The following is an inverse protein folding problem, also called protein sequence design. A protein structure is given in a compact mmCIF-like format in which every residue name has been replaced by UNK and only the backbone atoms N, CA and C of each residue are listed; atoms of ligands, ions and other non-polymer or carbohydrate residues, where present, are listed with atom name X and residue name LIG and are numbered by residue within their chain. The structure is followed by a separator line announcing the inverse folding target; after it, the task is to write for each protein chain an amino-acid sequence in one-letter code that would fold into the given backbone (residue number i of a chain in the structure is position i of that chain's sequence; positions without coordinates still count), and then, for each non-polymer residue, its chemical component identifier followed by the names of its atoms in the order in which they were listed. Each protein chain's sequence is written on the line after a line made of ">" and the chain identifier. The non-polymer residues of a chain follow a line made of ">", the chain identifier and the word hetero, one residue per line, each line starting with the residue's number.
data_IF_976433485602
#
_entry.id   IF_976433485602
#
_cell.length_a   1.000
_cell.length_b   1.000
_cell.length_c   1.000
_cell.angle_alpha   90.00
_cell.angle_beta   90.00
_cell.angle_gamma   90.00
#
_symmetry.space_group_name_H-M   'P 1'
#
loop_
_entity.id
_entity.type
_entity.pdbx_description
1 polymer ?
#
# COMPACT_ATOMS: atom_id res chain seq x y z
N UNK A 1 -19.14 -13.54 15.56
CA UNK A 1 -18.08 -12.39 15.30
C UNK A 1 -17.98 -12.35 13.94
N UNK A 2 -18.18 -11.54 13.93
CA UNK A 2 -17.96 -10.59 12.31
C UNK A 2 -16.70 -10.18 12.37
N UNK A 3 -15.89 -10.49 12.14
CA UNK A 3 -14.22 -9.97 11.90
C UNK A 3 -14.76 -8.66 10.83
N UNK A 4 -14.79 -7.26 11.17
CA UNK A 4 -14.46 -6.30 10.20
C UNK A 4 -13.56 -6.30 9.23
N UNK A 5 -13.37 -6.26 8.14
CA UNK A 5 -12.34 -6.54 7.41
C UNK A 5 -12.11 -4.85 7.18
N UNK A 6 -10.61 -5.34 6.90
CA UNK A 6 -9.94 -3.76 7.22
C UNK A 6 -10.07 -2.76 6.16
N UNK A 7 -10.59 -1.69 6.13
CA UNK A 7 -10.68 -0.80 5.43
C UNK A 7 -9.82 -0.47 4.23
N UNK A 8 -9.82 0.17 3.39
CA UNK A 8 -8.19 0.41 2.41
C UNK A 8 -7.16 1.02 3.11
N UNK A 9 -8.13 2.39 3.64
CA UNK A 9 -7.27 3.02 4.46
C UNK A 9 -6.28 2.65 5.63
N UNK A 10 -7.18 1.75 6.20
CA UNK A 10 -6.34 0.59 7.20
C UNK A 10 -5.30 -0.33 7.11
N UNK A 11 -5.47 -0.80 5.92
CA UNK A 11 -4.08 -1.38 4.62
C UNK A 11 -3.46 -0.81 4.45
N UNK A 12 -3.34 0.40 4.24
CA UNK A 12 -3.00 1.79 3.49
C UNK A 12 -2.10 2.20 4.53
N UNK A 13 -2.44 2.40 5.88
CA UNK A 13 -2.02 2.98 6.85
C UNK A 13 -0.71 1.58 7.53
N UNK A 14 -1.26 0.38 7.91
CA UNK A 14 -0.30 -0.53 7.98
C UNK A 14 0.72 -1.23 7.10
N UNK A 15 0.37 -1.21 5.68
CA UNK A 15 1.71 -1.70 5.25
C UNK A 15 2.90 -0.48 5.17
N UNK A 16 2.42 0.93 4.34
CA UNK A 16 3.32 2.06 5.05
C UNK A 16 4.02 2.23 5.85
N UNK A 17 3.21 2.68 7.41
CA UNK A 17 4.30 2.45 8.50
C UNK A 17 5.15 1.20 8.41
N UNK A 18 4.83 -0.19 8.09
CA UNK A 18 5.85 -1.35 7.77
C UNK A 18 6.81 -1.30 7.14
N UNK A 19 6.84 -0.61 6.16
CA UNK A 19 7.45 -0.59 4.56
C UNK A 19 8.63 0.39 4.80
N UNK A 20 8.12 1.84 5.54
CA UNK A 20 9.01 2.61 6.69
C UNK A 20 9.75 2.08 7.12
N UNK A 21 9.44 1.11 7.64
CA UNK A 21 10.04 0.53 9.25
C UNK A 21 11.09 -0.11 9.07
N UNK A 22 10.65 -0.92 7.68
CA UNK A 22 11.60 -1.87 6.95
C UNK A 22 13.19 -0.90 6.23
N UNK A 23 12.84 0.72 5.98
CA UNK A 23 13.47 1.51 5.47
C UNK A 23 14.54 2.17 6.17
N UNK A 24 13.66 2.60 7.27
CA UNK A 24 14.87 3.38 8.35
C UNK A 24 15.83 2.57 9.37
N UNK A 25 14.96 0.69 9.23
CA UNK A 25 15.97 -0.20 10.44
C UNK A 25 17.46 -0.64 9.22
N UNK A 26 17.24 -0.52 8.17
CA UNK A 26 18.15 -0.85 7.08
C UNK A 26 18.03 -2.15 7.27
N UNK A 27 16.59 -2.81 7.45
CA UNK A 27 16.80 -3.98 7.52
C UNK A 27 17.52 -4.72 5.94
N UNK A 28 18.55 -6.19 6.20
CA UNK A 28 18.60 -6.86 5.28
C UNK A 28 17.73 -7.66 4.41
N UNK A 29 17.74 -7.34 3.43
CA UNK A 29 17.21 -7.73 2.45
C UNK A 29 15.08 -7.21 2.57
N UNK A 30 15.50 -5.74 2.50
CA UNK A 30 14.07 -5.48 3.13
C UNK A 30 13.12 -5.34 1.57
N UNK A 31 13.89 -5.28 0.70
CA UNK A 31 12.82 -5.05 -0.79
C UNK A 31 12.75 -6.43 -0.88
N UNK A 32 13.06 -7.80 -0.43
CA UNK A 32 12.89 -9.15 -0.58
C UNK A 32 11.87 -9.22 0.35
N UNK A 33 11.86 -8.51 1.52
CA UNK A 33 10.85 -8.84 2.44
C UNK A 33 9.20 -7.86 2.10
N UNK A 34 9.66 -6.60 1.65
CA UNK A 34 9.14 -6.03 1.04
C UNK A 34 7.82 -6.70 -0.16
N UNK A 35 8.84 -7.18 -1.06
CA UNK A 35 7.78 -8.29 -2.48
C UNK A 35 7.23 -9.53 -1.76
N UNK A 36 7.66 -9.78 -0.78
CA UNK A 36 6.95 -10.85 -0.10
C UNK A 36 5.36 -10.42 0.34
N UNK A 37 5.57 -9.69 1.29
CA UNK A 37 4.30 -9.23 2.02
C UNK A 37 3.39 -8.78 0.58
N UNK A 38 4.12 -8.10 -0.66
CA UNK A 38 2.72 -7.42 -1.72
C UNK A 38 1.74 -8.95 -2.18
N UNK A 39 2.17 -9.90 -2.17
CA UNK A 39 1.16 -11.40 -2.66
C UNK A 39 0.29 -10.93 -1.58
N UNK A 40 0.37 -10.88 -0.43
CA UNK A 40 -0.48 -10.93 0.81
C UNK A 40 -1.84 -9.17 0.38
N UNK A 41 -1.18 -8.62 0.90
CA UNK A 41 -1.83 -7.23 1.09
C UNK A 41 -2.30 -6.81 0.05
N UNK A 42 -2.29 -7.26 -1.27
CA UNK A 42 -2.70 -6.98 -2.70
C UNK A 42 -4.22 -7.77 -2.81
N UNK A 43 -4.10 -8.32 -2.35
CA UNK A 43 -5.41 -9.82 -2.23
C UNK A 43 -6.58 -8.60 -2.29
N UNK A 44 -7.67 -9.05 -2.95
CA UNK A 44 -8.97 -8.52 -2.74
C UNK A 44 -9.16 -6.83 -2.69
N UNK A 45 -7.54 -5.94 -3.26
CA UNK A 45 -7.86 -4.51 -3.85
C UNK A 45 -7.74 -4.47 -5.32
N UNK A 46 -8.96 -3.63 -5.44
CA UNK A 46 -9.33 -3.50 -7.03
C UNK A 46 -7.88 -2.93 -7.72
N UNK A 47 -7.56 -3.05 -8.61
CA UNK A 47 -6.00 -2.75 -9.23
C UNK A 47 -4.57 -4.07 -8.81
N UNK A 48 -5.07 -4.21 -7.60
CA UNK A 48 -3.78 -4.90 -6.67
C UNK A 48 -3.22 -5.75 -7.66
N UNK A 49 -3.14 -6.48 -8.51
CA UNK A 49 -2.57 -7.13 -9.62
C UNK A 49 -1.42 -6.50 -10.16
N UNK A 50 -2.10 -5.55 -10.35
CA UNK A 50 -1.19 -4.43 -11.40
C UNK A 50 0.03 -3.71 -10.31
N UNK A 51 -0.59 -3.47 -9.27
CA UNK A 51 0.61 -2.71 -8.11
C UNK A 51 1.71 -4.28 -7.66
N UNK A 52 0.95 -5.13 -7.69
CA UNK A 52 1.82 -6.28 -7.87
C UNK A 52 3.13 -6.65 -8.40
N UNK A 53 2.42 -5.99 -9.40
CA UNK A 53 3.73 -6.38 -11.04
C UNK A 53 4.45 -5.08 -10.45
N UNK A 54 4.23 -3.56 -10.28
CA UNK A 54 5.08 -2.77 -10.33
C UNK A 54 5.77 -2.96 -9.29
N UNK A 55 5.71 -3.35 -7.66
CA UNK A 55 6.24 -3.99 -6.57
C UNK A 55 7.39 -4.83 -7.00
N UNK A 56 7.20 -5.81 -8.07
CA UNK A 56 8.53 -7.20 -8.11
C UNK A 56 9.39 -6.31 -9.22
N UNK A 57 8.55 -5.61 -10.17
CA UNK A 57 9.55 -4.80 -11.09
C UNK A 57 10.63 -4.22 -10.45
N UNK A 58 10.01 -3.52 -9.31
CA UNK A 58 11.26 -2.34 -8.78
C UNK A 58 12.13 -2.81 -7.88
N UNK A 59 13.65 -1.78 -7.63
CA UNK A 59 14.73 -2.09 -7.88
C UNK A 59 15.22 -1.91 -6.12
N UNK A 60 14.85 -0.73 -5.63
CA UNK A 60 14.75 -0.63 -4.45
C UNK A 60 13.74 -0.40 -3.19
N UNK A 61 13.88 -0.17 -2.14
CA UNK A 61 13.14 -0.61 -1.00
C UNK A 61 11.83 0.90 -1.38
N UNK A 62 12.64 2.51 -1.06
CA UNK A 62 12.34 3.13 -1.72
C UNK A 62 11.09 3.59 -2.75
N UNK A 63 11.84 2.72 -3.76
CA UNK A 63 10.71 2.73 -5.13
C UNK A 63 9.63 2.25 -4.75
N UNK A 64 10.08 0.99 -4.02
CA UNK A 64 8.41 -0.14 -3.79
C UNK A 64 7.40 1.08 -2.97
N UNK A 65 7.82 1.53 -1.73
CA UNK A 65 7.17 2.73 -1.07
C UNK A 65 6.22 3.48 -1.81
N UNK A 66 6.93 4.06 -2.71
CA UNK A 66 6.42 4.97 -3.24
C UNK A 66 5.55 4.55 -4.38
N UNK A 67 5.44 2.73 -4.76
CA UNK A 67 3.95 2.63 -5.70
C UNK A 67 2.83 2.25 -4.71
N UNK A 68 2.96 2.10 -3.72
CA UNK A 68 2.18 1.80 -2.86
C UNK A 68 1.60 3.33 -2.17
N UNK A 69 2.37 3.89 -1.80
CA UNK A 69 1.72 5.40 -1.48
C UNK A 69 1.17 6.02 -3.11
N UNK A 70 1.20 6.19 -3.97
CA UNK A 70 0.68 6.63 -5.10
C UNK A 70 -0.48 5.63 -5.27
N UNK A 71 -0.35 4.59 -5.41
CA UNK A 71 -1.82 3.61 -5.77
C UNK A 71 -2.81 4.16 -4.41
N UNK A 72 -2.37 3.69 -3.47
CA UNK A 72 -3.93 3.95 -2.57
C UNK A 72 -3.97 5.14 -1.79
N UNK A 73 -3.22 6.25 -2.05
CA UNK A 73 -3.18 7.76 -2.44
C UNK A 73 -4.89 7.94 -3.52
N UNK A 74 -4.45 7.68 -4.38
CA UNK A 74 -5.23 7.97 -5.83
C UNK A 74 -6.51 7.17 -5.52
N UNK A 75 -6.58 5.84 -4.72
CA UNK A 75 -7.67 5.40 -4.20
C UNK A 75 -8.58 6.01 -3.35
N UNK A 76 -7.84 6.99 -2.42
CA UNK A 76 -9.06 7.23 -1.12
C UNK A 76 -8.97 8.63 -1.76
N UNK A 77 -8.38 9.24 -2.43
CA UNK A 77 -9.04 10.21 -3.51
C UNK A 77 -10.24 10.14 -3.62
N UNK A 78 -10.69 9.20 -4.38
CA UNK A 78 -11.54 8.75 -5.22
C UNK A 78 -12.91 8.47 -4.19
N UNK A 79 -12.41 7.87 -2.99
CA UNK A 79 -13.44 7.43 -2.10
C UNK A 79 -13.89 8.59 -1.21
N UNK A 80 -13.17 9.62 -1.37
CA UNK A 80 -13.71 10.67 -0.44
C UNK A 80 -14.54 12.06 -1.29
N UNK A 81 -15.70 11.53 -0.47
CA UNK A 81 -16.75 12.69 -1.55
C UNK A 81 -16.52 13.75 -1.30
N UNK A 82 -15.64 14.92 -1.98
CA UNK A 82 -15.45 16.13 -2.41
C UNK A 82 -16.40 16.60 -1.34
N UNK A 83 -16.56 17.37 -0.41
CA UNK A 83 -17.51 17.88 0.45
C UNK A 83 -18.39 18.93 -0.64
N UNK A 84 -19.17 18.76 -0.79
CA UNK A 84 -20.18 20.00 -1.73
C UNK A 84 -20.73 20.91 -0.31
N UNK A 85 -19.37 21.64 -0.53
CA UNK A 85 -19.58 23.27 -0.21
C UNK A 85 -20.36 24.05 -1.14
N UNK A 86 -21.75 23.77 -0.77
CA UNK A 86 -22.96 24.60 -1.03
C UNK A 86 -22.97 25.88 -0.02
N UNK A 87 -23.00 26.91 -0.44
CA UNK A 87 -23.26 27.87 0.22
C UNK A 87 -24.27 28.61 0.37
#
# INVERSE_FOLDING_TARGET
>A
MFYDEPSESDRYEMIRTYFQMLIEEELPDATGKMKQFASWFTHGVPGGASLRKEIYDSKTAPEILARVENFFEARLAVQSPAVLIEG
#
